data_IF_981650948504
#
_entry.id   IF_981650948504
#
_cell.length_a   1.000
_cell.length_b   1.000
_cell.length_c   1.000
_cell.angle_alpha   90.00
_cell.angle_beta   90.00
_cell.angle_gamma   90.00
#
_symmetry.space_group_name_H-M   'P 1'
#
loop_
_entity.id
_entity.type
_entity.pdbx_description
1 polymer ?
#
# COMPACT_ATOMS: atom_id res chain seq x y z
N UNK A 1 17.47 25.45 21.71
CA UNK A 1 18.39 25.81 20.68
C UNK A 1 17.26 26.47 19.60
N UNK A 2 17.37 27.48 18.84
CA UNK A 2 16.12 28.00 17.80
C UNK A 2 15.93 27.32 16.40
N UNK A 3 14.80 26.73 15.96
CA UNK A 3 14.39 26.09 15.29
C UNK A 3 14.17 27.32 14.27
N UNK A 4 15.70 27.39 13.48
CA UNK A 4 15.17 28.09 12.30
C UNK A 4 14.77 27.39 11.56
N UNK A 5 13.10 27.18 11.04
CA UNK A 5 12.85 27.36 9.83
C UNK A 5 13.28 27.91 8.52
N UNK A 6 13.04 26.84 7.83
CA UNK A 6 14.23 27.61 6.40
C UNK A 6 13.21 28.48 5.57
N UNK A 7 13.45 29.49 4.85
CA UNK A 7 12.87 30.81 3.95
C UNK A 7 11.29 29.72 3.95
N UNK A 8 10.48 30.63 3.49
CA UNK A 8 8.98 30.47 3.38
C UNK A 8 8.60 29.49 1.92
N UNK A 9 9.86 30.45 1.17
CA UNK A 9 9.76 30.53 -0.10
C UNK A 9 10.41 28.77 -0.38
N UNK A 10 11.19 28.32 0.38
CA UNK A 10 11.48 26.37 0.43
C UNK A 10 10.46 26.02 0.69
N UNK A 11 9.79 25.81 1.65
CA UNK A 11 8.69 24.61 2.39
C UNK A 11 7.94 24.89 1.56
N UNK A 12 7.12 26.15 0.49
CA UNK A 12 5.87 26.00 -0.33
C UNK A 12 6.53 24.84 -1.40
N UNK A 13 7.78 25.42 -1.65
CA UNK A 13 8.04 24.52 -2.90
C UNK A 13 8.10 22.86 -2.82
N UNK A 14 9.29 22.70 -1.67
CA UNK A 14 9.54 21.35 -1.01
C UNK A 14 8.11 20.56 -0.27
N UNK A 15 6.72 21.36 -0.25
CA UNK A 15 5.61 20.99 0.14
C UNK A 15 5.02 20.40 -0.96
N UNK A 16 4.65 21.63 -2.04
CA UNK A 16 4.05 21.23 -3.36
C UNK A 16 4.77 20.08 -4.28
N UNK A 17 5.87 19.97 -3.98
CA UNK A 17 6.87 18.76 -4.92
C UNK A 17 6.72 17.51 -3.66
N UNK A 18 6.35 17.81 -2.53
CA UNK A 18 6.10 16.30 -1.82
C UNK A 18 4.62 16.19 -1.82
N UNK A 19 3.44 16.77 -2.53
CA UNK A 19 1.80 16.55 -2.51
C UNK A 19 2.09 15.68 -3.73
N UNK A 20 2.99 16.37 -4.57
CA UNK A 20 2.65 16.25 -5.99
C UNK A 20 3.15 14.56 -6.73
N UNK A 21 4.39 14.59 -5.88
CA UNK A 21 5.50 13.46 -6.21
C UNK A 21 5.51 12.48 -5.21
N UNK A 22 5.64 12.52 -3.83
CA UNK A 22 5.86 12.11 -2.87
C UNK A 22 5.15 11.12 -1.69
N UNK A 23 4.27 10.43 -2.82
CA UNK A 23 2.79 9.36 -1.72
C UNK A 23 3.27 8.26 -1.05
N UNK A 24 4.23 8.11 -1.03
CA UNK A 24 4.27 6.56 -0.09
C UNK A 24 6.18 6.10 0.81
N UNK A 25 6.16 5.33 0.86
CA UNK A 25 7.61 4.99 1.65
C UNK A 25 8.69 4.70 0.86
N UNK A 26 8.36 4.30 -0.74
CA UNK A 26 9.40 4.18 -1.68
C UNK A 26 9.80 6.08 -2.27
N UNK A 27 8.98 6.72 -2.21
CA UNK A 27 9.36 7.88 -2.58
C UNK A 27 9.96 8.71 -1.08
N UNK A 28 9.45 8.60 -0.10
CA UNK A 28 9.70 8.81 0.76
C UNK A 28 11.26 8.51 1.38
N UNK A 29 11.40 7.03 0.61
CA UNK A 29 12.90 6.79 1.16
C UNK A 29 14.00 7.43 0.40
N UNK A 30 13.63 7.83 -1.46
CA UNK A 30 14.61 8.56 -2.08
C UNK A 30 14.49 9.78 -1.67
N UNK A 31 13.67 10.43 -1.30
CA UNK A 31 13.77 12.14 -0.61
C UNK A 31 14.77 12.16 0.29
N UNK A 32 14.35 11.19 1.20
CA UNK A 32 15.41 11.44 2.51
C UNK A 32 16.76 10.63 2.17
N UNK A 33 17.39 10.07 1.25
CA UNK A 33 18.20 9.44 0.45
C UNK A 33 19.08 10.00 -0.06
N UNK A 34 18.68 11.18 -1.14
CA UNK A 34 18.81 12.33 -1.88
C UNK A 34 19.01 13.48 -0.79
N UNK A 35 18.52 13.69 0.46
CA UNK A 35 19.09 15.23 1.11
C UNK A 35 19.81 14.33 2.26
N UNK A 36 20.27 13.49 2.44
CA UNK A 36 21.05 12.80 3.21
C UNK A 36 22.38 12.94 2.43
N UNK A 37 22.16 12.30 1.07
CA UNK A 37 23.60 12.88 0.02
C UNK A 37 24.18 14.20 -0.01
N UNK A 38 23.01 15.27 -0.25
CA UNK A 38 23.57 16.16 -0.11
C UNK A 38 24.03 17.14 1.01
N UNK A 39 23.92 16.69 2.11
CA UNK A 39 24.49 16.68 3.36
C UNK A 39 25.79 16.66 3.63
N UNK A 40 26.24 15.02 3.08
CA UNK A 40 27.12 14.03 2.73
C UNK A 40 28.58 14.75 1.53
N UNK A 41 28.11 14.86 0.46
CA UNK A 41 28.61 14.97 -0.64
C UNK A 41 28.37 17.38 -1.00
N UNK A 42 27.57 17.76 -0.37
CA UNK A 42 27.40 19.07 -1.05
C UNK A 42 25.93 19.48 -2.19
N UNK A 43 26.15 20.61 -2.41
CA UNK A 43 25.07 20.98 -3.83
C UNK A 43 26.03 21.99 -4.40
N UNK A 44 25.98 22.10 -5.55
CA UNK A 44 24.77 21.29 -6.37
C UNK A 44 25.66 19.80 -6.57
N UNK A 45 24.31 18.84 -7.06
CA UNK A 45 24.23 17.75 -7.84
C UNK A 45 25.38 17.75 -8.85
N UNK A 46 25.36 16.39 -9.45
CA UNK A 46 25.54 15.94 -11.29
C UNK A 46 24.44 14.69 -11.33
N UNK A 47 23.35 15.16 -11.63
CA UNK A 47 22.53 14.53 -11.70
C UNK A 47 22.30 13.03 -12.35
N UNK A 48 23.63 13.52 -13.41
CA UNK A 48 24.00 11.95 -14.26
C UNK A 48 24.65 10.98 -12.92
N UNK A 49 25.41 11.28 -11.87
CA UNK A 49 26.42 10.49 -10.75
C UNK A 49 25.11 10.20 -10.09
N UNK A 50 24.18 10.52 -10.14
CA UNK A 50 22.97 9.53 -9.09
C UNK A 50 22.30 8.01 -9.57
N UNK A 51 22.84 7.74 -10.83
CA UNK A 51 22.86 6.41 -11.70
C UNK A 51 23.67 5.45 -10.93
N UNK A 52 23.16 4.20 -10.33
CA UNK A 52 24.02 3.05 -10.69
C UNK A 52 24.81 2.80 -11.93
N UNK A 53 26.08 1.83 -12.09
CA UNK A 53 26.64 1.89 -13.44
C UNK A 53 25.35 0.58 -14.22
N UNK A 54 24.69 -0.01 -13.18
CA UNK A 54 23.57 -0.80 -14.37
C UNK A 54 22.38 0.50 -14.32
N UNK A 55 21.72 0.74 -15.13
CA UNK A 55 21.48 2.16 -15.66
C UNK A 55 19.93 2.31 -15.60
N UNK A 56 19.59 1.65 -13.80
CA UNK A 56 17.93 2.02 -13.90
C UNK A 56 17.57 1.95 -12.21
N UNK A 57 18.86 2.27 -11.29
CA UNK A 57 19.01 2.31 -9.76
C UNK A 57 19.44 3.45 -9.80
N UNK A 58 19.05 4.20 -8.17
CA UNK A 58 19.15 5.54 -7.58
C UNK A 58 20.58 5.07 -6.85
N UNK A 59 21.81 5.24 -7.02
CA UNK A 59 23.21 5.25 -6.42
C UNK A 59 23.10 5.35 -5.03
N UNK A 60 23.37 4.11 -4.12
CA UNK A 60 23.56 3.92 -2.81
C UNK A 60 22.06 4.08 -1.89
N UNK A 61 20.85 3.92 -3.08
CA UNK A 61 19.60 4.03 -2.20
C UNK A 61 19.60 2.37 -1.65
N UNK A 62 19.05 2.27 -0.34
CA UNK A 62 18.66 0.91 0.30
C UNK A 62 18.26 1.48 1.55
N UNK A 63 17.57 -0.30 1.89
CA UNK A 63 17.36 -0.26 3.50
C UNK A 63 17.97 0.22 4.39
N UNK A 64 19.20 -0.46 4.50
CA UNK A 64 19.78 -0.16 6.02
C UNK A 64 20.52 1.56 5.61
N UNK A 65 20.60 1.99 4.81
CA UNK A 65 20.96 3.15 4.33
C UNK A 65 19.63 4.46 5.12
N UNK A 66 18.54 3.94 4.58
CA UNK A 66 17.10 4.73 4.80
C UNK A 66 17.28 4.16 6.57
N UNK A 67 16.80 3.02 6.23
CA UNK A 67 16.74 2.97 8.50
C UNK A 67 18.14 3.27 9.13
N UNK A 68 19.20 3.65 8.48
CA UNK A 68 20.33 4.39 9.55
C UNK A 68 19.66 6.21 9.60
N UNK A 69 19.59 6.72 8.76
CA UNK A 69 18.69 7.89 8.59
C UNK A 69 17.56 7.64 9.87
N UNK A 70 17.02 7.17 9.54
CA UNK A 70 15.26 7.19 10.92
C UNK A 70 15.98 6.51 11.87
N UNK A 71 16.93 5.99 12.59
CA UNK A 71 17.21 5.74 13.68
C UNK A 71 18.25 6.28 14.55
N UNK A 72 18.70 7.59 13.54
CA UNK A 72 19.42 9.13 14.45
C UNK A 72 18.31 9.67 14.94
N UNK A 73 17.40 10.01 14.10
CA UNK A 73 15.80 10.72 14.79
C UNK A 73 14.99 9.67 15.40
N UNK A 74 15.61 8.32 16.38
CA UNK A 74 14.63 8.13 16.80
C UNK A 74 13.61 7.27 16.49
N UNK A 75 13.84 6.64 14.97
CA UNK A 75 12.68 6.05 14.63
C UNK A 75 13.22 4.24 14.34
N UNK A 76 12.77 3.26 14.76
CA UNK A 76 13.34 2.28 14.77
C UNK A 76 12.30 1.24 13.59
N UNK A 77 11.27 1.54 13.62
CA UNK A 77 10.08 1.05 12.94
C UNK A 77 11.10 1.05 11.19
N UNK A 78 10.78 0.30 10.92
CA UNK A 78 10.87 0.06 9.05
C UNK A 78 9.76 0.57 8.03
N UNK A 79 10.73 1.68 7.19
CA UNK A 79 9.92 2.55 6.03
C UNK A 79 9.95 1.53 5.06
N UNK A 80 10.60 1.07 4.55
CA UNK A 80 10.55 0.18 3.20
C UNK A 80 11.74 -1.09 2.97
N UNK A 81 10.88 -2.05 2.96
CA UNK A 81 12.38 -3.67 2.83
C UNK A 81 13.08 -3.37 1.66
N UNK A 82 12.31 -2.40 0.46
CA UNK A 82 13.95 -2.78 -0.64
C UNK A 82 14.23 -1.02 -0.70
N UNK A 83 14.14 -0.25 0.37
CA UNK A 83 14.64 0.93 0.52
C UNK A 83 14.26 1.96 -0.84
N UNK A 84 12.97 1.62 -1.49
CA UNK A 84 12.47 2.90 -2.53
C UNK A 84 13.42 2.26 -3.94
N UNK A 85 14.06 1.10 -3.51
CA UNK A 85 14.80 0.71 -5.31
C UNK A 85 14.44 0.29 -6.64
N UNK A 86 12.48 0.28 -6.07
CA UNK A 86 11.82 -0.11 -7.14
C UNK A 86 12.35 1.00 -8.71
N UNK A 87 12.65 0.12 -10.40
CA UNK A 87 13.29 0.81 -11.07
C UNK A 87 11.83 1.90 -11.89
N UNK A 88 10.58 1.21 -11.39
CA UNK A 88 9.67 2.29 -11.96
C UNK A 88 9.20 3.72 -11.90
N UNK A 89 9.76 3.81 -11.09
CA UNK A 89 9.46 5.44 -11.15
C UNK A 89 10.75 5.94 -9.93
N UNK A 90 11.43 5.29 -9.00
CA UNK A 90 12.29 5.98 -8.07
C UNK A 90 13.62 7.07 -8.45
N UNK A 91 14.02 6.48 -9.65
CA UNK A 91 15.33 7.02 -10.63
C UNK A 91 14.83 8.69 -11.28
N UNK A 92 13.87 8.64 -11.64
CA UNK A 92 13.25 9.79 -12.00
C UNK A 92 12.62 10.85 -10.87
N UNK A 93 11.81 10.19 -9.88
CA UNK A 93 11.71 10.92 -8.92
C UNK A 93 13.03 11.53 -8.27
N UNK A 94 14.21 10.72 -7.81
CA UNK A 94 15.04 11.44 -7.34
C UNK A 94 16.25 12.12 -8.43
N UNK A 95 15.82 12.21 -9.55
CA UNK A 95 16.47 13.30 -10.31
C UNK A 95 15.68 14.72 -10.35
N UNK A 96 14.58 14.59 -10.67
CA UNK A 96 13.31 15.89 -10.56
C UNK A 96 13.73 16.32 -8.64
N UNK A 97 13.74 15.72 -7.53
CA UNK A 97 14.06 16.35 -6.67
C UNK A 97 15.73 16.49 -6.54
N UNK A 98 16.69 15.92 -6.92
CA UNK A 98 17.96 16.81 -7.16
C UNK A 98 18.08 17.99 -7.93
N UNK A 99 17.64 18.12 -8.80
CA UNK A 99 17.13 19.66 -9.68
C UNK A 99 16.61 20.36 -8.56
N UNK A 100 15.12 19.78 -7.73
CA UNK A 100 14.63 20.87 -7.33
C UNK A 100 15.72 21.43 -6.04
N UNK A 101 16.58 20.31 -5.24
CA UNK A 101 17.77 21.52 -4.36
C UNK A 101 18.62 22.30 -5.14
N UNK A 102 19.15 21.66 -5.98
CA UNK A 102 20.12 22.16 -7.36
C UNK A 102 19.52 23.68 -7.20
N UNK A 103 17.71 24.01 -7.68
CA UNK A 103 17.46 25.26 -8.08
C UNK A 103 17.48 26.15 -6.95
N UNK A 104 16.70 25.88 -5.52
CA UNK A 104 16.99 26.34 -4.12
C UNK A 104 18.36 26.72 -4.51
N UNK A 105 19.31 25.96 -4.46
CA UNK A 105 20.87 26.34 -4.05
C UNK A 105 21.28 27.71 -5.23
N UNK A 106 20.84 27.31 -6.26
CA UNK A 106 21.20 28.53 -7.15
C UNK A 106 20.57 30.15 -6.95
N UNK A 107 19.18 29.51 -6.17
CA UNK A 107 18.54 31.06 -6.03
C UNK A 107 19.18 31.88 -4.86
N UNK A 108 20.02 31.34 -4.24
CA UNK A 108 20.58 31.11 -2.70
C UNK A 108 19.64 30.94 -1.64
N UNK A 109 18.35 30.52 -1.56
CA UNK A 109 17.56 30.08 -0.57
C UNK A 109 17.63 28.86 0.31
N UNK A 110 18.90 27.80 -0.10
CA UNK A 110 18.86 26.98 0.93
C UNK A 110 20.30 27.79 1.94
N UNK A 111 20.75 29.51 1.35
CA UNK A 111 21.83 29.83 1.91
C UNK A 111 23.12 29.85 1.43
N UNK A 112 23.71 31.12 1.31
CA UNK A 112 24.87 31.49 0.62
C UNK A 112 26.13 30.78 1.06
N UNK A 113 26.37 30.52 2.25
CA UNK A 113 27.56 30.10 2.69
C UNK A 113 27.48 27.81 3.09
N UNK A 114 28.13 27.95 2.77
CA UNK A 114 28.54 26.68 3.22
C UNK A 114 27.43 25.94 4.28
N UNK A 115 28.33 26.69 5.21
CA UNK A 115 27.25 26.25 7.08
C UNK A 115 25.64 26.64 7.12
N UNK A 116 25.42 27.40 6.17
CA UNK A 116 24.04 27.88 6.17
C UNK A 116 23.14 26.82 5.42
N UNK A 117 23.76 26.58 4.47
CA UNK A 117 23.28 25.10 3.02
C UNK A 117 23.21 23.88 4.20
N UNK A 118 24.05 23.75 4.95
CA UNK A 118 23.95 22.43 5.93
C UNK A 118 23.40 22.18 6.87
N UNK A 119 22.79 23.58 7.48
CA UNK A 119 21.70 24.04 8.54
C UNK A 119 20.22 23.73 7.61
N UNK A 120 19.74 24.25 6.56
CA UNK A 120 18.52 24.29 5.81
C UNK A 120 18.41 22.75 5.52
N UNK A 121 19.28 22.29 4.61
CA UNK A 121 19.25 20.37 4.47
C UNK A 121 19.21 19.59 5.83
N UNK A 122 19.48 20.20 7.10
CA UNK A 122 19.25 19.52 7.88
C UNK A 122 17.68 19.87 8.47
N UNK A 123 17.49 20.90 8.34
CA UNK A 123 15.67 21.25 8.21
C UNK A 123 14.84 20.27 7.59
N UNK A 124 15.57 20.45 6.16
CA UNK A 124 14.59 19.70 5.32
C UNK A 124 14.57 18.13 5.58
N UNK A 125 15.73 17.85 6.37
CA UNK A 125 15.82 16.14 6.50
C UNK A 125 15.35 16.11 7.71
N UNK A 126 14.97 17.02 9.17
CA UNK A 126 14.03 16.71 9.56
C UNK A 126 12.61 16.36 9.68
N UNK A 127 12.17 17.77 8.43
CA UNK A 127 11.05 18.06 7.75
C UNK A 127 10.43 16.78 6.97
N UNK A 128 11.65 15.82 6.59
CA UNK A 128 10.63 14.34 5.72
C UNK A 128 10.62 13.50 6.65
N UNK A 129 11.70 13.61 7.69
CA UNK A 129 11.83 12.25 8.89
C UNK A 129 10.40 12.52 9.91
N UNK A 130 9.44 13.80 9.89
CA UNK A 130 8.70 14.46 10.36
C UNK A 130 7.16 13.67 9.23
N UNK A 131 7.40 13.77 8.25
CA UNK A 131 6.40 13.37 7.04
C UNK A 131 6.67 11.53 7.15
N UNK A 132 7.76 10.64 7.54
CA UNK A 132 7.57 9.50 7.75
C UNK A 132 6.98 9.06 9.23
N UNK A 133 7.04 10.01 9.93
CA UNK A 133 6.42 9.68 11.57
C UNK A 133 4.67 10.24 10.67
N UNK A 134 4.44 10.75 10.46
CA UNK A 134 3.03 11.33 9.74
C UNK A 134 2.35 10.16 9.12
N UNK A 135 3.31 9.70 8.44
CA UNK A 135 3.10 8.22 7.50
C UNK A 135 3.27 7.09 8.50
N UNK A 136 3.67 6.98 9.07
CA UNK A 136 3.37 6.12 10.42
C UNK A 136 2.12 5.89 11.49
N UNK A 137 1.84 7.23 11.52
CA UNK A 137 0.85 7.54 12.64
C UNK A 137 -0.49 8.08 11.94
N UNK A 138 -0.53 7.99 10.17
CA UNK A 138 -1.71 8.29 9.10
C UNK A 138 -2.61 6.29 10.48
N UNK A 139 -4.19 7.34 10.50
CA UNK A 139 -4.64 6.81 11.03
C UNK A 139 -5.46 4.92 10.50
N UNK A 140 -5.67 4.37 11.08
CA UNK A 140 -6.15 2.74 10.92
C UNK A 140 -7.57 3.44 10.58
N UNK A 141 -7.76 2.39 9.65
CA UNK A 141 -9.35 1.70 9.38
C UNK A 141 -9.94 1.62 11.03
N UNK A 142 -11.09 2.09 11.13
CA UNK A 142 -12.10 1.70 12.18
C UNK A 142 -13.54 0.68 12.21
N UNK A 143 -13.49 -0.53 12.68
CA UNK A 143 -14.98 -1.57 12.44
C UNK A 143 -15.29 -0.71 14.07
N UNK A 144 -16.81 -0.81 13.99
CA UNK A 144 -17.51 -0.37 15.22
C UNK A 144 -18.10 -1.79 15.75
N UNK A 145 -17.42 -1.32 17.30
CA UNK A 145 -18.09 -2.38 18.25
C UNK A 145 -19.64 -2.50 18.29
N UNK A 146 -20.57 -1.72 17.58
CA UNK A 146 -22.09 -1.75 17.97
C UNK A 146 -22.54 -3.07 17.27
N UNK A 147 -23.16 -4.02 18.23
CA UNK A 147 -23.51 -4.87 17.91
C UNK A 147 -25.48 -5.37 17.33
N UNK A 148 -25.62 -3.93 16.98
CA UNK A 148 -26.93 -3.76 16.34
C UNK A 148 -26.15 -3.66 14.78
N UNK A 149 -25.47 -3.57 14.53
CA UNK A 149 -25.12 -3.85 13.15
C UNK A 149 -24.94 -4.94 12.74
N UNK A 150 -25.14 -5.55 10.88
CA UNK A 150 -25.31 -6.52 10.44
C UNK A 150 -23.42 -6.55 10.36
N UNK A 151 -23.12 -8.00 10.17
CA UNK A 151 -21.50 -8.03 9.97
C UNK A 151 -21.27 -7.84 8.56
N UNK A 152 -22.21 -8.06 7.54
CA UNK A 152 -21.94 -7.47 6.14
C UNK A 152 -22.09 -5.46 6.06
N UNK A 153 -22.57 -5.06 6.93
CA UNK A 153 -22.52 -3.81 7.33
C UNK A 153 -21.08 -2.97 7.84
N UNK A 154 -20.63 -3.97 8.43
CA UNK A 154 -19.64 -3.71 9.68
C UNK A 154 -18.55 -3.50 8.22
N UNK A 155 -18.37 -4.83 7.49
CA UNK A 155 -17.73 -5.27 6.53
C UNK A 155 -17.36 -3.59 5.58
N UNK A 156 -18.73 -3.34 5.00
CA UNK A 156 -19.02 -2.45 3.84
C UNK A 156 -18.55 -1.04 4.69
N UNK A 157 -18.75 -1.01 5.74
CA UNK A 157 -17.95 0.28 6.51
C UNK A 157 -16.69 0.87 6.21
N UNK A 158 -15.83 -0.86 6.28
CA UNK A 158 -14.60 -0.40 6.38
C UNK A 158 -13.84 -0.35 5.30
N UNK A 159 -15.09 -0.45 4.30
CA UNK A 159 -14.29 -0.62 2.89
C UNK A 159 -14.71 0.75 2.06
N UNK A 160 -15.82 1.24 2.78
CA UNK A 160 -16.14 3.11 2.18
C UNK A 160 -15.22 3.42 3.11
N UNK A 161 -14.61 3.66 4.08
CA UNK A 161 -13.32 4.51 5.26
C UNK A 161 -11.96 4.24 3.77
N UNK A 162 -11.75 3.00 3.75
CA UNK A 162 -10.47 2.71 2.77
C UNK A 162 -10.39 3.25 1.27
N UNK A 163 -12.09 3.20 1.03
CA UNK A 163 -12.40 4.06 -1.07
C UNK A 163 -11.87 5.17 -0.04
N UNK A 164 -12.95 6.29 0.61
CA UNK A 164 -12.93 7.57 1.38
C UNK A 164 -11.01 7.95 0.69
N UNK A 165 -10.03 6.85 1.64
CA UNK A 165 -8.74 6.75 1.75
C UNK A 165 -7.82 6.91 0.28
N UNK A 166 -8.63 6.44 -0.26
CA UNK A 166 -7.82 6.21 -1.69
C UNK A 166 -7.97 7.49 -2.56
N UNK A 167 -9.25 7.99 -2.50
CA UNK A 167 -9.44 9.21 -2.97
C UNK A 167 -8.49 10.34 -2.81
N UNK A 168 -8.58 10.43 -1.46
CA UNK A 168 -7.41 11.38 -0.64
C UNK A 168 -6.30 11.45 -1.46
N UNK A 169 -5.82 10.15 -1.22
CA UNK A 169 -4.44 9.51 -2.31
C UNK A 169 -4.15 9.47 -3.43
N UNK A 170 -4.06 10.16 -4.65
CA UNK A 170 -4.47 9.18 -5.88
C UNK A 170 -3.46 8.58 -6.20
N UNK A 171 -3.71 7.06 -6.85
CA UNK A 171 -2.46 5.99 -7.45
C UNK A 171 -2.29 5.18 -6.31
N UNK A 172 -2.87 5.79 -5.13
CA UNK A 172 -3.47 4.61 -4.31
C UNK A 172 -4.23 3.82 -4.41
N UNK A 173 -3.79 2.31 -4.14
CA UNK A 173 -4.67 0.48 -3.73
C UNK A 173 -5.38 0.43 -3.09
N UNK A 174 -5.80 1.66 -1.82
CA UNK A 174 -6.38 1.26 -0.60
C UNK A 174 -7.27 0.30 -0.45
N UNK A 175 -8.29 0.55 -1.15
CA UNK A 175 -9.43 0.18 -1.54
C UNK A 175 -9.37 -1.50 -1.61
N UNK A 176 -8.58 -1.82 -2.61
CA UNK A 176 -8.12 -3.07 -3.20
C UNK A 176 -7.42 -3.86 -2.33
N UNK A 177 -6.74 -3.44 -1.96
CA UNK A 177 -5.63 -4.02 -0.63
C UNK A 177 -6.49 -4.37 0.54
N UNK A 178 -7.36 -3.31 0.96
CA UNK A 178 -8.20 -4.01 2.40
C UNK A 178 -9.17 -5.04 1.84
N UNK A 179 -9.69 -5.39 0.75
CA UNK A 179 -10.75 -6.17 0.43
C UNK A 179 -10.29 -7.71 0.22
N UNK A 180 -8.62 -8.12 -0.46
CA UNK A 180 -8.11 -8.81 -0.52
C UNK A 180 -7.45 -9.13 0.41
N UNK A 181 -7.17 -8.34 1.50
CA UNK A 181 -6.45 -9.39 2.67
C UNK A 181 -7.64 -9.34 4.00
N UNK A 182 -8.67 -8.86 3.12
CA UNK A 182 -9.94 -9.32 4.68
C UNK A 182 -10.93 -10.63 4.15
N UNK A 183 -10.93 -11.11 2.73
CA UNK A 183 -11.05 -11.91 1.90
C UNK A 183 -9.85 -13.33 2.30
N UNK A 184 -8.23 -12.84 2.16
CA UNK A 184 -7.30 -13.67 2.76
C UNK A 184 -7.68 -14.04 4.20
N UNK A 185 -7.97 -13.05 5.10
CA UNK A 185 -7.77 -13.12 6.50
C UNK A 185 -9.11 -14.46 7.11
N UNK A 186 -10.65 -14.15 6.11
CA UNK A 186 -11.74 -15.16 6.46
C UNK A 186 -11.26 -16.67 5.67
N UNK A 187 -10.50 -16.09 4.60
CA UNK A 187 -10.02 -17.69 3.96
C UNK A 187 -9.04 -18.29 4.87
N UNK A 188 -7.60 -18.14 5.84
CA UNK A 188 -7.05 -18.00 6.58
C UNK A 188 -7.69 -19.13 8.15
N UNK A 189 -8.88 -17.99 8.11
CA UNK A 189 -9.40 -18.71 9.73
C UNK A 189 -10.35 -19.29 9.55
N UNK A 190 -11.00 -19.98 8.23
CA UNK A 190 -11.56 -21.35 7.50
C UNK A 190 -10.68 -22.44 7.53
N UNK A 191 -9.94 -22.40 6.79
CA UNK A 191 -9.40 -23.18 5.60
C UNK A 191 -7.91 -23.77 6.41
N UNK A 192 -7.29 -22.45 7.74
CA UNK A 192 -6.22 -22.75 8.38
C UNK A 192 -4.95 -21.39 7.36
N UNK A 193 -4.32 -21.17 8.35
CA UNK A 193 -3.09 -20.19 7.42
C UNK A 193 -2.34 -20.79 6.63
N UNK A 194 -1.85 -22.21 6.88
CA UNK A 194 -1.05 -22.95 5.88
C UNK A 194 -1.80 -23.05 4.73
N UNK A 195 -2.45 -23.07 4.26
CA UNK A 195 -3.25 -23.60 3.15
C UNK A 195 -3.70 -22.14 2.26
N UNK A 196 -3.45 -20.98 2.70
CA UNK A 196 -3.38 -20.01 2.08
C UNK A 196 -2.21 -19.00 1.81
N UNK A 197 -1.83 -18.52 0.70
CA UNK A 197 -0.62 -17.86 0.50
C UNK A 197 -0.82 -16.63 0.29
N UNK A 198 -0.33 -16.27 1.34
CA UNK A 198 -1.13 -14.23 1.96
C UNK A 198 0.22 -13.70 0.88
N UNK A 199 -0.27 -12.42 0.35
CA UNK A 199 0.93 -11.70 -0.91
C UNK A 199 0.70 -10.13 -0.24
N UNK A 200 1.34 -9.44 -0.56
CA UNK A 200 1.46 -7.92 -0.61
C UNK A 200 0.94 -7.69 -1.98
N UNK A 201 -0.16 -6.57 -1.64
CA UNK A 201 -1.10 -6.19 -2.99
C UNK A 201 -0.36 -5.62 -4.11
N UNK A 202 0.77 -4.84 -3.81
CA UNK A 202 1.61 -4.51 -4.98
C UNK A 202 2.46 -5.34 -5.02
N UNK A 203 2.60 -6.93 -5.13
CA UNK A 203 2.95 -7.57 -5.70
C UNK A 203 2.01 -8.38 -7.26
N UNK A 204 1.11 -7.79 -7.27
CA UNK A 204 0.51 -8.27 -8.73
C UNK A 204 0.39 -8.23 -10.01
N UNK A 205 1.93 -7.36 -9.88
CA UNK A 205 2.41 -7.39 -11.29
C UNK A 205 3.50 -8.46 -11.76
N UNK A 206 4.02 -9.36 -11.08
CA UNK A 206 5.04 -10.47 -10.88
C UNK A 206 4.12 -11.19 -12.36
N UNK A 207 4.42 -11.73 -12.85
CA UNK A 207 4.32 -13.09 -13.78
C UNK A 207 4.56 -14.07 -12.96
N UNK A 208 3.33 -14.41 -11.99
CA UNK A 208 3.28 -15.62 -11.45
C UNK A 208 2.57 -16.41 -12.26
N UNK A 209 3.08 -18.10 -11.94
CA UNK A 209 2.27 -19.28 -12.65
C UNK A 209 0.68 -19.65 -11.96
N UNK A 210 -0.02 -18.69 -11.66
CA UNK A 210 -1.07 -18.31 -11.07
C UNK A 210 -2.29 -18.18 -11.61
N UNK A 211 -3.51 -18.77 -11.26
CA UNK A 211 -4.89 -18.89 -11.85
C UNK A 211 -5.41 -17.49 -11.35
N UNK A 212 -5.10 -17.13 -9.81
CA UNK A 212 -5.61 -15.94 -9.06
C UNK A 212 -5.11 -15.10 -8.17
N UNK A 213 -5.89 -14.47 -7.29
CA UNK A 213 -5.24 -13.80 -6.25
C UNK A 213 -5.49 -15.23 -5.00
N UNK A 214 -5.99 -15.92 -4.67
CA UNK A 214 -6.03 -17.31 -4.14
C UNK A 214 -6.15 -18.58 -4.68
N UNK A 215 -5.33 -19.12 -5.06
CA UNK A 215 -5.63 -21.02 -5.73
C UNK A 215 -5.86 -22.20 -4.57
N UNK A 216 -7.11 -22.05 -4.56
CA UNK A 216 -7.67 -23.02 -2.94
C UNK A 216 -7.40 -24.54 -4.04
N UNK A 217 -7.03 -25.52 -3.76
CA UNK A 217 -6.60 -26.83 -3.66
C UNK A 217 -5.65 -26.69 -4.82
N UNK A 218 -4.85 -27.34 -4.97
CA UNK A 218 -3.94 -27.26 -6.59
C UNK A 218 -4.98 -27.30 -7.56
N UNK A 219 -4.91 -26.81 -8.76
CA UNK A 219 -5.51 -26.91 -9.85
C UNK A 219 -6.83 -27.24 -9.71
N UNK A 220 -7.68 -26.80 -8.93
CA UNK A 220 -9.30 -27.07 -8.27
C UNK A 220 -10.13 -25.27 -8.38
N UNK A 221 -9.67 -24.54 -7.78
CA UNK A 221 -10.67 -23.09 -7.08
C UNK A 221 -9.31 -21.92 -7.43
N UNK A 222 -10.12 -20.70 -8.42
CA UNK A 222 -8.85 -19.96 -8.27
C UNK A 222 -9.48 -18.35 -7.97
N UNK A 223 -9.57 -18.02 -7.08
CA UNK A 223 -10.42 -17.09 -6.75
C UNK A 223 -9.55 -15.63 -6.64
N UNK A 224 -10.38 -14.74 -7.73
CA UNK A 224 -10.02 -13.35 -8.05
C UNK A 224 -10.77 -12.22 -6.90
N UNK A 225 -9.84 -11.21 -6.74
CA UNK A 225 -10.37 -10.63 -5.89
C UNK A 225 -10.31 -8.73 -6.54
N UNK A 226 -11.63 -7.95 -6.79
CA UNK A 226 -11.36 -6.82 -7.18
C UNK A 226 -12.58 -5.82 -6.39
N UNK A 227 -12.18 -4.38 -6.54
CA UNK A 227 -12.83 -3.79 -6.61
C UNK A 227 -13.64 -2.89 -7.84
N UNK A 228 -12.92 -3.09 -8.87
CA UNK A 228 -13.22 -2.93 -10.33
C UNK A 228 -13.35 -3.86 -11.45
N UNK A 229 -13.85 -4.94 -11.35
CA UNK A 229 -13.88 -5.82 -12.63
C UNK A 229 -13.76 -5.39 -13.93
N UNK A 230 -12.95 -6.16 -14.78
CA UNK A 230 -12.64 -5.29 -16.25
C UNK A 230 -12.69 -6.92 -16.89
N UNK A 231 -12.59 -6.76 -18.25
CA UNK A 231 -12.88 -7.39 -19.50
C UNK A 231 -11.97 -8.54 -19.16
N UNK A 232 -10.37 -7.71 -18.86
CA UNK A 232 -9.03 -9.21 -18.91
C UNK A 232 -9.42 -9.41 -17.71
N UNK A 233 -9.94 -9.22 -16.76
CA UNK A 233 -10.19 -10.52 -15.37
C UNK A 233 -10.86 -11.67 -16.22
N UNK A 234 -11.52 -11.06 -16.94
CA UNK A 234 -12.41 -12.24 -17.06
C UNK A 234 -11.63 -12.83 -18.74
N UNK A 235 -11.16 -12.58 -19.12
CA UNK A 235 -9.88 -13.26 -19.96
C UNK A 235 -9.15 -14.17 -19.55
N UNK A 236 -8.50 -13.87 -18.35
CA UNK A 236 -7.96 -14.31 -16.91
C UNK A 236 -8.83 -15.85 -16.74
N UNK A 237 -10.00 -15.49 -16.55
CA UNK A 237 -10.50 -16.53 -15.80
C UNK A 237 -11.17 -17.44 -17.36
N UNK A 238 -11.18 -17.44 -18.62
CA UNK A 238 -11.42 -17.88 -19.22
C UNK A 238 -10.44 -19.25 -19.21
N UNK A 239 -9.18 -18.16 -19.28
CA UNK A 239 -7.66 -19.01 -19.25
C UNK A 239 -7.62 -20.33 -17.82
N UNK A 240 -8.85 -19.37 -17.03
CA UNK A 240 -8.14 -20.40 -15.93
C UNK A 240 -9.38 -21.69 -16.14
N UNK A 241 -10.14 -21.87 -17.14
CA UNK A 241 -11.36 -22.55 -17.25
C UNK A 241 -10.71 -23.25 -18.35
N UNK A 242 -9.87 -22.98 -19.01
CA UNK A 242 -9.38 -23.91 -20.42
C UNK A 242 -8.60 -24.66 -19.77
N UNK A 243 -7.39 -24.16 -18.58
CA UNK A 243 -6.72 -24.91 -17.40
C UNK A 243 -7.71 -25.88 -16.47
N UNK A 244 -9.17 -26.02 -16.58
CA UNK A 244 -9.25 -27.21 -16.11
C UNK A 244 -9.83 -26.52 -14.14
N UNK A 245 -9.56 -25.31 -14.51
CA UNK A 245 -9.88 -24.73 -12.96
C UNK A 245 -11.49 -23.83 -13.20
N UNK A 246 -11.99 -23.95 -11.53
CA UNK A 246 -13.27 -23.03 -11.32
C UNK A 246 -12.94 -21.65 -10.85
N UNK A 247 -12.99 -20.32 -11.47
CA UNK A 247 -12.85 -18.99 -11.40
C UNK A 247 -14.20 -18.58 -10.47
N UNK A 248 -13.68 -18.20 -9.26
CA UNK A 248 -14.44 -17.58 -8.88
C UNK A 248 -14.33 -15.71 -8.53
N UNK A 249 -14.80 -14.66 -8.74
CA UNK A 249 -14.41 -13.31 -8.56
C UNK A 249 -15.28 -13.24 -7.55
N UNK A 250 -14.84 -12.09 -6.42
CA UNK A 250 -15.03 -11.88 -5.42
C UNK A 250 -15.01 -9.72 -5.77
N UNK A 251 -16.04 -9.45 -5.29
CA UNK A 251 -16.10 -8.02 -5.51
C UNK A 251 -17.19 -7.62 -4.34
N UNK A 252 -16.70 -6.15 -4.24
CA UNK A 252 -18.21 -5.07 -3.19
C UNK A 252 -19.46 -5.94 -3.81
N UNK A 253 -20.66 -5.85 -3.03
CA UNK A 253 -21.61 -6.32 -3.05
C UNK A 253 -22.37 -5.18 -4.28
N UNK A 254 -22.16 -4.05 -4.06
CA UNK A 254 -22.64 -3.13 -5.53
C UNK A 254 -21.91 -3.56 -6.59
N UNK A 255 -20.96 -4.11 -7.05
CA UNK A 255 -20.37 -4.49 -8.20
C UNK A 255 -20.63 -5.81 -8.70
N UNK A 256 -21.22 -6.62 -8.41
CA UNK A 256 -21.94 -7.52 -8.63
C UNK A 256 -22.59 -7.33 -9.88
N UNK A 257 -23.72 -6.97 -10.17
CA UNK A 257 -24.28 -6.70 -11.24
C UNK A 257 -23.10 -6.02 -12.49
N UNK A 258 -22.05 -5.30 -12.82
CA UNK A 258 -21.95 -4.97 -13.14
C UNK A 258 -20.81 -6.21 -14.28
N UNK A 259 -20.33 -7.08 -12.98
CA UNK A 259 -19.49 -8.56 -12.88
C UNK A 259 -20.35 -9.20 -13.54
N UNK A 260 -21.09 -9.79 -13.32
CA UNK A 260 -22.38 -10.35 -14.14
C UNK A 260 -22.31 -10.35 -15.66
N UNK A 261 -22.25 -8.84 -15.72
CA UNK A 261 -22.49 -8.81 -17.18
C UNK A 261 -21.10 -8.52 -17.76
N UNK A 262 -20.21 -8.28 -17.56
CA UNK A 262 -18.98 -8.88 -18.21
C UNK A 262 -18.95 -10.00 -18.59
N UNK A 263 -19.09 -11.14 -17.72
CA UNK A 263 -19.33 -12.40 -17.34
C UNK A 263 -20.35 -13.20 -18.70
N UNK A 264 -21.08 -12.37 -18.74
CA UNK A 264 -22.54 -12.61 -19.70
C UNK A 264 -22.11 -12.41 -21.08
N UNK A 265 -21.34 -11.24 -21.47
CA UNK A 265 -20.86 -10.53 -22.64
C UNK A 265 -19.65 -11.50 -23.07
N UNK A 266 -19.35 -12.23 -22.24
CA UNK A 266 -18.09 -13.51 -22.48
C UNK A 266 -18.81 -14.33 -23.28
N UNK A 267 -19.94 -14.37 -22.53
CA UNK A 267 -20.47 -16.00 -22.63
C UNK A 267 -20.24 -17.34 -21.13
N UNK A 268 -19.61 -16.69 -20.78
CA UNK A 268 -18.96 -17.22 -19.48
C UNK A 268 -19.98 -17.18 -18.13
N UNK A 269 -21.05 -16.56 -17.97
CA UNK A 269 -21.63 -16.29 -16.94
C UNK A 269 -22.15 -17.54 -16.04
N UNK A 270 -22.32 -18.77 -16.92
CA UNK A 270 -22.24 -20.18 -15.87
C UNK A 270 -21.39 -20.72 -15.83
N UNK A 271 -20.16 -20.41 -15.71
CA UNK A 271 -18.81 -20.68 -15.73
C UNK A 271 -18.14 -20.07 -14.29
N UNK A 272 -18.43 -18.74 -14.35
CA UNK A 272 -17.85 -18.00 -13.24
C UNK A 272 -18.70 -18.00 -12.05
N UNK A 273 -18.09 -18.24 -11.01
CA UNK A 273 -18.98 -17.62 -9.51
C UNK A 273 -18.41 -16.16 -9.82
N UNK A 274 -20.08 -15.44 -9.09
CA UNK A 274 -19.47 -13.90 -8.91
C UNK A 274 -20.40 -14.12 -7.52
N UNK A 275 -19.48 -13.66 -6.31
CA UNK A 275 -19.51 -13.37 -4.84
C UNK A 275 -19.11 -11.72 -4.46
N UNK A 276 -20.36 -11.75 -4.09
CA UNK A 276 -20.42 -10.51 -2.92
C UNK A 276 -19.15 -10.90 -1.95
N UNK A 277 -18.28 -9.24 -1.65
CA UNK A 277 -17.58 -9.43 -0.72
C UNK A 277 -18.20 -9.92 0.87
N UNK A 278 -18.57 -8.83 1.24
CA UNK A 278 -19.83 -8.53 2.51
C UNK A 278 -20.09 -9.39 2.78
N UNK A 279 -21.02 -10.14 1.98
CA UNK A 279 -21.88 -11.34 2.36
C UNK A 279 -20.76 -12.78 2.86
N UNK A 280 -19.53 -12.73 1.46
CA UNK A 280 -18.93 -13.94 1.79
C UNK A 280 -17.87 -14.15 3.19
N UNK A 281 -17.86 -13.04 3.72
CA UNK A 281 -16.96 -12.87 4.45
C UNK A 281 -18.19 -13.03 6.31
N UNK A 282 -19.24 -12.16 5.40
CA UNK A 282 -20.82 -12.09 6.78
C UNK A 282 -21.49 -13.51 7.25
N UNK A 283 -21.15 -14.36 5.88
CA UNK A 283 -21.78 -16.16 5.76
C UNK A 283 -20.85 -16.93 6.56
N UNK A 284 -19.49 -16.46 6.54
CA UNK A 284 -18.32 -17.38 7.08
C UNK A 284 -18.46 -16.87 8.83
N UNK A 285 -18.49 -15.87 9.52
CA UNK A 285 -18.42 -15.53 10.69
C UNK A 285 -19.72 -15.90 11.14
N UNK A 286 -21.17 -15.68 10.76
CA UNK A 286 -22.16 -16.31 11.12
C UNK A 286 -22.45 -17.91 11.51
N UNK A 287 -21.67 -18.46 10.07
CA UNK A 287 -21.61 -20.22 10.56
C UNK A 287 -20.49 -20.35 11.33
N UNK A 288 -19.73 -19.65 11.49
CA UNK A 288 -18.50 -20.14 12.52
C UNK A 288 -19.19 -20.01 14.32
N UNK A 289 -19.98 -18.58 14.01
CA UNK A 289 -19.86 -17.97 15.64
C UNK A 289 -20.97 -19.17 15.89
N UNK A 290 -22.08 -19.91 14.78
CA UNK A 290 -23.20 -20.80 14.99
C UNK A 290 -22.79 -22.04 15.10
N UNK A 291 -21.00 -22.66 14.69
CA UNK A 291 -21.04 -23.81 14.70
C UNK A 291 -20.32 -23.98 16.22
N UNK A 292 -19.56 -23.01 16.40
CA UNK A 292 -18.55 -22.80 17.99
C UNK A 292 -19.76 -22.07 19.34
N UNK A 293 -20.50 -21.91 18.73
CA UNK A 293 -21.65 -20.99 20.39
C UNK A 293 -20.65 -19.71 20.68
N UNK A 294 -19.61 -19.43 19.98
CA UNK A 294 -19.13 -17.96 20.33
C UNK A 294 -19.83 -16.59 19.33
N UNK A 295 -19.30 -15.40 20.28
CA UNK A 295 -20.52 -14.50 19.67
C UNK A 295 -20.22 -13.88 18.34
N UNK A 296 -21.18 -13.12 17.33
CA UNK A 296 -20.54 -12.28 16.39
C UNK A 296 -19.67 -12.05 16.46
N UNK A 297 -19.49 -11.11 17.30
CA UNK A 297 -18.33 -10.26 18.37
C UNK A 297 -17.25 -10.80 18.30
N UNK A 298 -16.96 -11.48 19.01
CA UNK A 298 -15.64 -12.86 18.78
C UNK A 298 -15.38 -13.14 17.63
N UNK A 299 -15.97 -13.94 16.64
CA UNK A 299 -15.86 -14.05 15.24
C UNK A 299 -15.40 -12.85 14.57
N UNK A 300 -15.38 -11.91 14.52
CA UNK A 300 -15.36 -10.23 13.56
C UNK A 300 -14.09 -10.01 14.28
N UNK A 301 -14.02 -10.66 15.76
CA UNK A 301 -12.30 -9.83 16.35
C UNK A 301 -11.31 -10.98 15.44
N UNK A 302 -11.89 -12.27 15.75
CA UNK A 302 -10.83 -13.44 15.34
C UNK A 302 -10.32 -13.00 14.08
N UNK A 303 -11.22 -12.43 12.74
CA UNK A 303 -11.16 -12.14 11.37
C UNK A 303 -10.07 -11.27 11.20
N UNK A 304 -10.57 -9.86 12.25
CA UNK A 304 -10.06 -8.84 11.66
C UNK A 304 -8.55 -8.72 12.47
N UNK A 305 -8.16 -9.49 13.61
CA UNK A 305 -6.68 -9.77 14.54
C UNK A 305 -6.18 -10.87 13.20
N UNK A 306 -6.76 -11.89 12.37
CA UNK A 306 -5.74 -11.95 11.42
C UNK A 306 -5.65 -11.44 10.13
N UNK A 307 -6.49 -10.27 10.28
CA UNK A 307 -6.27 -9.41 9.14
C UNK A 307 -5.34 -8.54 9.10
N UNK A 308 -5.17 -7.73 10.50
CA UNK A 308 -4.29 -6.75 10.59
C UNK A 308 -2.71 -7.93 10.70
N UNK A 309 -2.69 -9.29 11.52
CA UNK A 309 -1.64 -10.01 11.37
C UNK A 309 -0.89 -10.33 9.67
N UNK A 310 -1.81 -10.34 8.93
CA UNK A 310 -1.51 -10.06 7.29
C UNK A 310 -1.22 -9.16 6.94
N UNK A 311 -1.56 -8.05 7.21
CA UNK A 311 -1.63 -6.88 6.82
C UNK A 311 -0.06 -6.05 7.64
N UNK A 312 0.27 -6.29 8.73
CA UNK A 312 1.71 -6.12 9.64
C UNK A 312 2.78 -6.96 8.48
N UNK A 313 2.53 -8.57 8.40
CA UNK A 313 3.63 -9.29 7.66
C UNK A 313 3.92 -8.98 6.33
N UNK A 314 3.10 -8.81 5.30
CA UNK A 314 2.83 -8.25 4.10
C UNK A 314 2.89 -6.69 3.47
N UNK A 315 2.21 -6.12 4.17
CA UNK A 315 2.65 -4.95 3.99
C UNK A 315 2.91 -3.55 5.01
N UNK A 316 3.32 -3.01 4.21
CA UNK A 316 4.31 -1.56 5.22
C UNK A 316 3.63 -0.47 5.65
N UNK A 317 2.30 -0.53 4.81
CA UNK A 317 1.32 0.58 5.46
C UNK A 317 0.44 0.36 6.67
N UNK A 318 1.05 1.12 7.53
CA UNK A 318 0.38 0.77 8.71
C UNK A 318 -1.22 1.47 8.93
N UNK A 319 -1.67 2.01 7.73
CA UNK A 319 -3.03 2.85 7.71
C UNK A 319 -3.86 1.91 7.26
N UNK A 320 -3.29 1.05 7.06
CA UNK A 320 -4.46 -0.50 6.31
C UNK A 320 -4.88 -1.07 7.73
N UNK A 321 -4.34 -0.94 8.84
CA UNK A 321 -4.57 -1.81 9.82
C UNK A 321 -6.53 -1.34 10.12
N UNK A 322 -6.98 -2.26 10.91
CA UNK A 322 -8.48 -1.74 11.63
C UNK A 322 -8.37 -1.93 12.73
N UNK A 323 -8.95 -1.28 13.43
CA UNK A 323 -9.16 -1.03 14.55
C UNK A 323 -10.36 -0.67 15.46
N UNK A 324 -10.62 -1.30 16.56
CA UNK A 324 -12.18 -1.97 16.97
C UNK A 324 -12.33 -0.36 17.23
N UNK A 325 -13.33 0.00 17.43
CA UNK A 325 -13.97 1.76 17.61
C UNK A 325 -15.21 1.33 18.29
#
# INVERSE_FOLDING_TARGET
>A
MSDAMPDPDVNERLAQFCETKVRGKGSLSVVLHITRLARERGLPFDVTQLRTNHQGQVAGLGRDRVQRILAEYGIERELAREGGRTSRGSLGLAEEFAELLNQLTSLGTLGNTASERQASLASIENWLVQRVREYFNAEHLRISSDHSNTVSFLIADVLAQARQRQQEVPGSTVEGAVLQHLIGAKLAVRLGDDVITHQAYSTADVPTARGGDFDILPNAISIHVTTSPTERLIEKCKANIEAGRRPIIIVPDQRIPATETLAENAGLKNRIEVLGAERFISGNITELSIANARSIADQVREVIDMYNRIVTSRESDPSLQIDYA
#
